data_IF_023981174358
#
_entry.id   IF_023981174358
#
_cell.length_a   1.000
_cell.length_b   1.000
_cell.length_c   1.000
_cell.angle_alpha   90.00
_cell.angle_beta   90.00
_cell.angle_gamma   90.00
#
_symmetry.space_group_name_H-M   'P 1'
#
loop_
_entity.id
_entity.type
_entity.pdbx_description
1 polymer ?
#
# COMPACT_ATOMS: atom_id res chain seq x y z
N UNK A 1 13.61 -3.62 -11.82
CA UNK A 1 12.41 -2.72 -10.82
C UNK A 1 12.44 -4.23 -9.92
N UNK A 2 12.99 -5.11 -10.11
CA UNK A 2 12.39 -6.59 -9.26
C UNK A 2 13.94 -7.18 -7.89
N UNK A 3 15.32 -6.49 -7.93
CA UNK A 3 15.94 -6.55 -7.21
C UNK A 3 16.19 -5.98 -5.79
N UNK A 4 16.82 -6.30 -5.14
CA UNK A 4 16.78 -5.62 -3.66
C UNK A 4 15.13 -5.40 -2.73
N UNK A 5 13.91 -5.93 -2.97
CA UNK A 5 12.61 -5.83 -2.33
C UNK A 5 13.10 -6.68 -1.28
N UNK A 6 13.74 -8.04 -1.33
CA UNK A 6 14.08 -9.00 0.20
C UNK A 6 15.03 -7.68 1.00
N UNK A 7 16.08 -6.93 0.65
CA UNK A 7 16.80 -6.17 1.43
C UNK A 7 16.38 -5.02 2.46
N UNK A 8 14.49 -4.36 1.41
CA UNK A 8 14.21 -3.27 2.06
C UNK A 8 13.07 -3.44 2.88
N UNK A 9 12.25 -5.31 2.25
CA UNK A 9 11.28 -5.36 3.05
C UNK A 9 11.02 -5.18 4.46
N UNK A 10 12.09 -5.60 5.29
CA UNK A 10 11.76 -5.94 6.50
C UNK A 10 12.03 -4.45 7.68
N UNK A 11 12.22 -3.46 6.52
CA UNK A 11 12.14 -1.77 6.86
C UNK A 11 10.57 -1.08 6.76
N UNK A 12 10.48 -2.01 5.38
CA UNK A 12 9.34 -1.13 5.17
C UNK A 12 7.96 -2.06 5.22
N UNK A 13 8.02 -3.40 5.80
CA UNK A 13 7.24 -3.90 6.61
C UNK A 13 5.74 -3.47 7.23
N UNK A 14 4.77 -3.36 6.95
CA UNK A 14 3.40 -2.73 7.77
C UNK A 14 3.40 -1.44 7.59
N UNK A 15 4.42 -0.95 6.59
CA UNK A 15 4.14 0.54 7.10
C UNK A 15 4.04 1.19 5.59
N UNK A 16 3.54 0.20 4.43
CA UNK A 16 2.98 1.00 3.39
C UNK A 16 2.14 0.27 2.51
N UNK A 17 1.10 0.89 2.14
CA UNK A 17 -0.28 1.07 1.69
C UNK A 17 -0.25 1.63 0.11
N UNK A 18 -0.34 0.73 -0.98
CA UNK A 18 -0.40 1.35 -2.24
C UNK A 18 -1.98 0.64 -2.79
N UNK A 19 -2.20 2.26 -3.23
CA UNK A 19 -3.51 2.04 -4.20
C UNK A 19 -3.77 2.67 -5.22
N UNK A 20 -4.95 1.89 -6.32
CA UNK A 20 -4.62 2.20 -7.52
C UNK A 20 -6.02 1.99 -8.51
N UNK A 21 -6.17 2.83 -9.23
CA UNK A 21 -7.53 2.41 -9.86
C UNK A 21 -7.33 1.42 -10.65
N UNK A 22 -8.32 0.23 -11.30
CA UNK A 22 -8.68 -0.55 -11.89
C UNK A 22 -8.45 0.00 -12.99
N UNK A 23 -8.80 1.21 -13.64
CA UNK A 23 -8.98 1.06 -14.97
C UNK A 23 -8.23 2.56 -15.27
N UNK A 24 -7.11 2.32 -14.53
CA UNK A 24 -5.88 3.46 -14.40
C UNK A 24 -5.43 3.87 -16.23
N UNK A 25 -5.57 5.28 -17.08
CA UNK A 25 -5.66 5.61 -17.72
C UNK A 25 -3.70 6.38 -18.45
N UNK A 26 -3.25 5.76 -17.44
CA UNK A 26 -1.72 6.02 -17.59
C UNK A 26 -1.11 4.15 -17.53
N UNK A 27 -1.79 3.11 -17.51
CA UNK A 27 -1.82 1.93 -16.83
C UNK A 27 -0.56 1.82 -15.98
N UNK A 28 -0.73 2.11 -14.86
CA UNK A 28 -0.01 2.16 -13.71
C UNK A 28 -0.36 1.20 -12.87
N UNK A 29 -1.23 0.34 -13.13
CA UNK A 29 -2.48 -0.62 -12.71
C UNK A 29 -1.40 -1.80 -12.86
N UNK A 30 -1.08 -2.12 -13.82
CA UNK A 30 -0.41 -2.99 -14.37
C UNK A 30 1.43 -3.02 -13.35
N UNK A 31 2.08 -2.04 -12.92
CA UNK A 31 2.89 -1.71 -12.20
C UNK A 31 2.59 -2.26 -11.20
N UNK A 32 1.85 -1.85 -10.27
CA UNK A 32 0.82 -2.17 -9.36
C UNK A 32 1.07 -3.51 -8.82
N UNK A 33 -0.01 -4.42 -9.59
CA UNK A 33 -0.29 -5.86 -10.04
C UNK A 33 1.28 -6.53 -9.92
N UNK A 34 2.08 -6.06 -10.47
CA UNK A 34 3.75 -7.34 -11.13
C UNK A 34 4.26 -6.90 -9.32
N UNK A 35 4.39 -5.49 -8.76
CA UNK A 35 4.84 -5.32 -7.45
C UNK A 35 4.17 -6.05 -6.67
N UNK A 36 2.77 -6.09 -5.98
CA UNK A 36 1.80 -6.89 -5.58
C UNK A 36 2.22 -8.42 -5.68
N UNK A 37 2.16 -9.05 -6.67
CA UNK A 37 3.07 -10.29 -7.16
C UNK A 37 4.01 -10.51 -6.87
N UNK A 38 5.23 -9.34 -6.72
CA UNK A 38 6.33 -9.76 -6.18
C UNK A 38 6.74 -9.85 -4.45
N UNK A 39 5.92 -9.02 -4.02
CA UNK A 39 5.37 -8.51 -2.27
C UNK A 39 4.82 -9.76 -1.89
N UNK A 40 3.96 -9.95 -2.21
CA UNK A 40 3.46 -11.96 -1.70
C UNK A 40 4.39 -13.28 -1.87
N UNK A 41 5.06 -13.17 -2.79
CA UNK A 41 6.29 -13.99 -3.24
C UNK A 41 7.29 -14.21 -1.47
N UNK A 42 7.61 -12.70 -1.30
CA UNK A 42 8.59 -12.61 -0.16
C UNK A 42 7.73 -12.60 1.44
N UNK A 43 6.42 -13.01 0.82
CA UNK A 43 5.77 -12.93 2.81
C UNK A 43 5.63 -11.13 3.16
N UNK A 44 5.59 -10.21 2.32
CA UNK A 44 5.62 -8.92 3.17
C UNK A 44 4.23 -8.65 3.49
N UNK A 45 4.23 -7.75 4.78
CA UNK A 45 3.21 -7.34 4.86
C UNK A 45 2.49 -5.55 4.47
N UNK A 46 2.89 -5.57 2.98
CA UNK A 46 2.51 -4.30 2.29
C UNK A 46 1.28 -4.77 2.23
N UNK A 47 0.17 -3.44 1.82
CA UNK A 47 -1.23 -3.25 1.50
C UNK A 47 -1.53 -2.91 0.28
N UNK A 48 -2.20 -3.38 -0.74
CA UNK A 48 -2.68 -3.35 -1.89
C UNK A 48 -3.99 -3.27 -1.91
N UNK A 49 -4.48 -2.22 -2.70
CA UNK A 49 -5.67 -1.92 -2.31
C UNK A 49 -6.20 -1.21 -4.10
N UNK A 50 -7.09 -1.71 -4.55
CA UNK A 50 -7.62 -1.62 -5.88
C UNK A 50 -8.97 -0.88 -6.03
N UNK A 51 -9.19 -0.06 -6.31
CA UNK A 51 -10.40 0.66 -6.82
C UNK A 51 -11.17 0.65 -8.43
N UNK A 52 -12.82 1.22 -8.25
CA UNK A 52 -13.20 1.44 -9.59
C UNK A 52 -12.34 2.70 -9.85
N UNK A 53 -12.32 3.14 -11.37
CA UNK A 53 -11.93 4.43 -11.79
C UNK A 53 -10.61 4.75 -12.33
N UNK A 54 -10.13 5.79 -12.97
CA UNK A 54 -8.74 5.83 -13.37
C UNK A 54 -8.29 6.83 -12.56
N UNK A 55 -7.08 7.54 -12.91
CA UNK A 55 -5.71 8.03 -12.60
C UNK A 55 -6.62 9.54 -11.93
N UNK A 56 -7.78 10.12 -12.07
CA UNK A 56 -8.68 11.23 -11.69
C UNK A 56 -9.39 10.66 -11.39
N UNK A 57 -10.14 9.23 -11.26
CA UNK A 57 -11.57 9.06 -10.79
C UNK A 57 -11.33 8.13 -9.46
N UNK A 58 -10.43 7.43 -9.17
CA UNK A 58 -9.86 6.73 -8.14
C UNK A 58 -10.52 7.50 -6.51
N UNK A 59 -10.48 9.16 -6.48
CA UNK A 59 -10.92 9.78 -5.40
C UNK A 59 -11.84 9.55 -4.88
N UNK A 60 -12.27 8.54 -4.86
CA UNK A 60 -13.80 8.24 -3.57
C UNK A 60 -13.79 8.23 -2.55
N UNK A 61 -14.97 8.83 -2.15
CA UNK A 61 -15.25 8.26 -0.46
C UNK A 61 -14.61 7.07 0.24
N UNK A 62 -14.90 5.99 -0.37
CA UNK A 62 -13.84 4.91 0.19
C UNK A 62 -12.75 4.87 0.13
N UNK A 63 -11.90 5.60 -0.72
CA UNK A 63 -10.38 5.25 -1.25
C UNK A 63 -9.90 6.33 0.01
N UNK A 64 -10.49 7.54 0.27
CA UNK A 64 -10.24 8.47 1.11
C UNK A 64 -10.11 7.52 2.70
N UNK A 65 -11.50 7.06 3.03
CA UNK A 65 -11.86 6.01 4.39
C UNK A 65 -10.54 5.73 4.70
N UNK A 66 -10.31 4.46 3.58
CA UNK A 66 -9.51 3.50 3.68
C UNK A 66 -8.10 3.56 3.73
N UNK A 67 -7.32 4.89 3.29
CA UNK A 67 -6.52 5.48 3.72
C UNK A 67 -6.37 6.19 5.02
N UNK A 68 -6.99 7.14 5.52
CA UNK A 68 -6.91 7.47 6.55
C UNK A 68 -7.10 6.50 7.62
N UNK A 69 -7.70 5.30 7.78
CA UNK A 69 -7.57 4.41 8.54
C UNK A 69 -6.59 3.54 8.81
N UNK A 70 -5.80 3.26 7.35
CA UNK A 70 -4.62 2.90 7.26
C UNK A 70 -3.70 3.58 8.01
N UNK A 71 -3.60 4.99 7.81
CA UNK A 71 -2.65 5.86 8.49
C UNK A 71 -2.46 6.20 10.10
N UNK A 72 -4.33 6.01 10.46
CA UNK A 72 -4.41 6.26 12.21
C UNK A 72 -3.85 4.95 12.47
N UNK A 73 -4.30 3.94 11.87
CA UNK A 73 -3.96 2.54 12.42
C UNK A 73 -2.04 2.71 13.11
N UNK A 74 -1.43 3.02 11.80
CA UNK A 74 0.00 3.14 11.84
C UNK A 74 0.14 4.38 12.91
N UNK A 75 -0.39 5.45 13.44
CA UNK A 75 -0.48 6.44 14.47
C UNK A 75 -0.39 5.78 15.46
N UNK A 76 -1.21 5.40 15.94
CA UNK A 76 -1.86 4.31 16.54
C UNK A 76 -0.75 3.15 17.62
N UNK A 77 -0.40 2.18 16.37
CA UNK A 77 0.94 1.53 16.86
C UNK A 77 1.88 2.23 17.02
N UNK A 78 2.10 3.23 16.34
CA UNK A 78 3.58 4.21 16.82
C UNK A 78 3.75 4.44 17.86
N UNK A 79 2.59 5.15 18.75
CA UNK A 79 2.14 5.65 19.87
C UNK A 79 2.46 4.58 21.04
N UNK A 80 1.61 3.34 20.82
CA UNK A 80 1.72 2.25 21.70
C UNK A 80 3.36 2.00 21.51
N UNK A 81 3.96 2.06 20.64
CA UNK A 81 5.43 1.29 20.42
C UNK A 81 6.37 2.78 21.64
N UNK A 82 6.05 3.60 21.36
CA UNK A 82 6.38 5.07 22.01
C UNK A 82 6.63 4.78 23.92
N UNK A 83 4.85 4.07 24.31
CA UNK A 83 4.44 4.38 25.37
C UNK A 83 5.02 3.01 26.34
N UNK A 84 5.01 1.92 25.43
CA UNK A 84 5.98 0.52 26.12
C UNK A 84 7.34 0.67 26.31
N UNK A 85 8.15 1.52 26.37
CA UNK A 85 10.07 1.54 26.27
C UNK A 85 9.66 2.64 27.45
#
# INVERSE_FOLDING_TARGET
MRTNWDKVKADLDGKVMISVGNQDNFLLNYAVKLLDAEMKKLNSSFVFTYYPGDHFTIATTEFFKDGNSFLENQYQQWQDKRTRK
#
